data_IF_142894214591
#
_entry.id   IF_142894214591
#
_cell.length_a   1.000
_cell.length_b   1.000
_cell.length_c   1.000
_cell.angle_alpha   90.00
_cell.angle_beta   90.00
_cell.angle_gamma   90.00
#
_symmetry.space_group_name_H-M   'P 1'
#
loop_
_entity.id
_entity.type
_entity.pdbx_description
1 polymer ?
#
# COMPACT_ATOMS: atom_id res chain seq x y z
N UNK A 1 5.00 -26.53 54.92
CA UNK A 1 4.90 -25.59 55.14
C UNK A 1 5.72 -24.74 54.18
N UNK A 2 6.95 -24.91 54.55
CA UNK A 2 8.63 -24.19 53.44
C UNK A 2 8.73 -24.80 52.41
N UNK A 3 8.46 -25.71 51.44
CA UNK A 3 8.06 -26.45 50.30
C UNK A 3 7.44 -25.87 49.44
N UNK A 4 6.01 -25.36 49.75
CA UNK A 4 5.05 -25.25 49.14
C UNK A 4 5.16 -23.59 48.80
N UNK A 5 5.78 -23.04 49.64
CA UNK A 5 6.12 -21.58 49.57
C UNK A 5 7.13 -21.31 48.16
N UNK A 6 7.86 -21.69 48.14
CA UNK A 6 9.08 -21.82 47.26
C UNK A 6 8.47 -22.19 45.63
N UNK A 7 7.24 -23.05 46.03
CA UNK A 7 6.88 -23.74 44.93
C UNK A 7 6.03 -22.78 44.36
N UNK A 8 5.09 -22.10 44.65
CA UNK A 8 4.28 -20.71 44.55
C UNK A 8 5.08 -19.47 44.52
N UNK A 9 6.36 -19.34 44.90
CA UNK A 9 7.01 -18.08 44.73
C UNK A 9 7.89 -18.56 42.93
N UNK A 10 8.11 -19.62 42.46
CA UNK A 10 8.65 -20.02 40.96
C UNK A 10 7.57 -20.16 39.86
N UNK A 11 6.30 -20.68 40.40
CA UNK A 11 5.29 -20.45 40.01
C UNK A 11 4.88 -18.44 39.48
N UNK A 12 5.27 -17.78 40.47
CA UNK A 12 5.17 -16.44 40.36
C UNK A 12 5.97 -15.81 38.72
N UNK A 13 7.33 -16.15 39.16
CA UNK A 13 8.41 -15.58 38.88
C UNK A 13 7.83 -16.01 36.96
N UNK A 14 7.42 -17.56 36.92
CA UNK A 14 6.90 -18.18 35.52
C UNK A 14 6.37 -17.32 34.91
N UNK A 15 5.18 -16.66 35.38
CA UNK A 15 4.17 -16.45 34.76
C UNK A 15 4.48 -14.94 34.57
N UNK A 16 5.46 -14.16 35.14
CA UNK A 16 5.59 -12.47 35.16
C UNK A 16 7.05 -12.59 33.77
N UNK A 17 7.58 -13.94 32.93
CA UNK A 17 7.97 -13.88 31.78
C UNK A 17 7.49 -13.76 30.49
N UNK A 18 5.67 -13.59 30.43
CA UNK A 18 5.49 -14.26 29.17
C UNK A 18 4.08 -12.62 28.74
N UNK A 19 4.55 -11.37 29.12
CA UNK A 19 3.63 -10.04 28.71
C UNK A 19 4.87 -9.31 28.11
N UNK A 20 5.33 -9.52 26.89
CA UNK A 20 6.00 -8.38 26.21
C UNK A 20 5.62 -8.61 25.08
N UNK A 21 4.13 -8.53 24.91
CA UNK A 21 3.59 -7.94 23.75
C UNK A 21 4.15 -6.46 23.26
N UNK A 22 5.46 -6.03 22.93
CA UNK A 22 5.79 -5.19 22.13
C UNK A 22 5.09 -4.60 21.54
N UNK A 23 3.77 -3.65 21.70
CA UNK A 23 3.41 -2.83 20.48
C UNK A 23 4.45 -2.15 19.79
N UNK A 24 4.34 -2.46 18.60
CA UNK A 24 5.98 -1.92 17.52
C UNK A 24 5.42 -0.18 17.71
N UNK A 25 6.16 0.36 18.20
CA UNK A 25 5.85 1.95 17.68
C UNK A 25 6.00 2.62 16.93
N UNK A 26 5.89 3.42 16.63
CA UNK A 26 5.40 4.41 15.06
C UNK A 26 6.83 4.63 14.18
N UNK A 27 7.62 5.02 14.87
CA UNK A 27 9.19 5.17 14.55
C UNK A 27 9.76 3.75 14.65
N UNK A 28 9.08 2.57 15.14
CA UNK A 28 10.38 1.37 14.51
C UNK A 28 9.49 0.88 12.89
N UNK A 29 7.65 1.05 13.03
CA UNK A 29 7.30 1.19 11.58
C UNK A 29 7.70 1.87 10.85
N UNK A 30 8.38 3.24 10.82
CA UNK A 30 8.77 3.77 9.87
C UNK A 30 10.38 3.31 9.57
N UNK A 31 11.43 2.86 10.09
CA UNK A 31 11.91 2.12 10.05
C UNK A 31 12.27 0.78 9.59
N UNK A 32 11.21 -0.14 9.58
CA UNK A 32 11.01 -1.20 9.30
C UNK A 32 10.67 -0.85 7.66
N UNK A 33 9.69 0.07 7.61
CA UNK A 33 9.12 0.34 5.99
C UNK A 33 10.15 0.33 5.43
N UNK A 34 10.98 1.74 6.11
CA UNK A 34 11.97 2.07 4.49
C UNK A 34 13.07 0.81 4.69
N UNK A 35 13.51 0.37 5.38
CA UNK A 35 14.23 -1.15 5.40
C UNK A 35 13.50 -1.93 4.17
N UNK A 36 11.88 -2.05 4.57
CA UNK A 36 11.55 -3.16 2.96
C UNK A 36 11.53 -2.03 1.92
N UNK A 37 11.43 -0.53 1.65
CA UNK A 37 11.24 -0.40 0.62
C UNK A 37 12.80 -0.25 -0.02
N UNK A 38 13.95 -0.50 0.60
CA UNK A 38 15.13 -0.42 -0.20
C UNK A 38 15.54 -1.38 -0.46
N UNK A 39 14.83 -2.47 0.02
CA UNK A 39 15.12 -3.87 -0.03
C UNK A 39 14.29 -4.40 -1.53
N UNK A 40 13.25 -3.84 -1.60
CA UNK A 40 12.57 -3.99 -3.46
C UNK A 40 13.35 -3.59 -3.89
N UNK A 41 13.44 -1.87 -3.78
CA UNK A 41 14.47 -1.29 -4.84
C UNK A 41 15.71 -1.59 -5.47
N UNK A 42 16.77 -2.43 -4.65
CA UNK A 42 17.77 -3.13 -4.24
C UNK A 42 17.44 -4.08 -5.58
N UNK A 43 16.32 -5.41 -4.80
CA UNK A 43 16.53 -6.43 -5.73
C UNK A 43 15.72 -6.60 -6.77
N UNK A 44 14.83 -5.43 -7.56
CA UNK A 44 14.40 -5.03 -8.80
C UNK A 44 15.25 -4.75 -9.14
N UNK A 45 16.41 -4.18 -9.08
CA UNK A 45 17.58 -3.18 -9.61
C UNK A 45 16.62 -1.56 -10.15
N UNK A 46 15.81 -0.88 -9.06
CA UNK A 46 14.77 0.09 -9.46
C UNK A 46 15.79 1.27 -9.19
N UNK A 47 15.93 1.83 -10.53
CA UNK A 47 16.77 3.33 -10.34
C UNK A 47 15.66 4.65 -9.99
N UNK A 48 16.14 5.43 -9.11
CA UNK A 48 15.13 6.31 -8.34
C UNK A 48 16.10 7.80 -8.89
N UNK A 49 14.80 8.13 -9.88
CA UNK A 49 14.97 9.28 -10.59
C UNK A 49 15.06 10.80 -9.70
N UNK A 50 16.25 11.52 -9.29
CA UNK A 50 15.99 13.07 -8.86
C UNK A 50 15.07 13.51 -9.57
N UNK A 51 14.65 13.52 -10.53
CA UNK A 51 13.52 14.44 -11.58
C UNK A 51 12.97 13.29 -12.54
N UNK A 52 11.83 14.45 -12.61
CA UNK A 52 11.27 13.30 -13.74
C UNK A 52 11.71 13.74 -15.25
N UNK A 53 11.56 12.56 -16.21
CA UNK A 53 12.45 12.25 -17.29
C UNK A 53 11.87 13.96 -18.33
N UNK A 54 12.36 14.27 -18.31
CA UNK A 54 12.25 15.70 -19.84
C UNK A 54 11.19 15.18 -20.82
N UNK A 55 11.15 14.38 -21.41
CA UNK A 55 10.60 13.47 -22.22
C UNK A 55 9.02 13.01 -22.11
N UNK A 56 8.98 12.72 -20.49
CA UNK A 56 8.05 11.67 -19.56
C UNK A 56 8.10 10.65 -19.97
N UNK A 57 9.05 10.24 -20.29
CA UNK A 57 9.09 8.49 -20.60
C UNK A 57 10.28 8.28 -19.33
N UNK A 58 9.58 7.17 -19.09
CA UNK A 58 10.04 6.27 -18.06
C UNK A 58 10.36 5.07 -18.65
N UNK A 59 11.51 4.56 -18.01
CA UNK A 59 12.04 2.99 -18.43
C UNK A 59 11.08 2.14 -17.06
N UNK A 60 10.92 0.88 -17.51
CA UNK A 60 10.80 0.03 -16.83
C UNK A 60 11.07 0.15 -15.62
N UNK A 61 12.05 0.01 -15.01
CA UNK A 61 12.91 0.47 -13.88
C UNK A 61 13.16 1.60 -13.06
N UNK A 62 12.66 2.95 -13.51
CA UNK A 62 12.11 4.03 -13.43
C UNK A 62 11.67 4.55 -12.48
N UNK A 63 11.82 5.13 -11.32
CA UNK A 63 10.60 5.48 -10.41
C UNK A 63 11.17 7.28 -10.08
N UNK A 64 10.29 8.24 -10.10
CA UNK A 64 10.55 9.17 -8.99
C UNK A 64 10.05 8.97 -7.87
N UNK A 65 10.16 9.66 -6.92
CA UNK A 65 9.87 9.50 -5.61
C UNK A 65 9.24 11.59 -5.56
N UNK A 66 7.64 11.24 -4.68
CA UNK A 66 6.92 12.25 -5.14
C UNK A 66 7.21 13.03 -3.54
N UNK A 67 6.81 13.87 -3.43
CA UNK A 67 7.00 14.89 -2.03
C UNK A 67 6.04 14.32 -0.90
N UNK A 68 4.98 13.35 -1.15
CA UNK A 68 3.92 12.61 -0.18
C UNK A 68 4.73 11.39 0.22
N UNK A 69 6.44 10.89 -0.35
CA UNK A 69 6.98 9.72 -0.11
C UNK A 69 6.68 8.79 -1.19
N UNK A 70 5.35 8.83 -1.81
CA UNK A 70 5.16 7.51 -3.09
C UNK A 70 6.08 7.49 -4.15
N UNK A 71 6.30 6.04 -4.86
CA UNK A 71 7.49 6.23 -5.95
C UNK A 71 6.40 5.95 -6.95
N UNK A 72 6.55 6.91 -8.02
CA UNK A 72 5.64 6.63 -9.35
C UNK A 72 6.76 6.16 -10.26
N UNK A 73 6.26 5.61 -11.09
CA UNK A 73 6.37 5.32 -12.98
C UNK A 73 5.59 5.30 -13.68
N UNK A 74 5.63 6.04 -15.04
CA UNK A 74 4.52 6.47 -15.51
C UNK A 74 4.59 5.15 -16.67
N UNK A 75 3.83 4.01 -16.93
CA UNK A 75 3.68 3.09 -18.07
C UNK A 75 3.19 3.71 -19.20
N UNK A 76 2.20 4.64 -18.95
CA UNK A 76 1.18 4.82 -20.17
C UNK A 76 0.72 5.99 -19.35
N UNK A 77 0.61 7.61 -20.04
CA UNK A 77 -0.51 8.50 -20.00
C UNK A 77 -1.50 8.56 -20.00
N UNK A 78 -1.75 7.69 -20.74
CA UNK A 78 -3.46 7.55 -20.66
C UNK A 78 -3.57 8.86 -22.02
N UNK A 79 -5.22 9.12 -21.89
CA UNK A 79 -5.56 10.26 -22.85
C UNK A 79 -5.06 11.81 -22.46
N UNK A 80 -5.72 13.01 -23.01
CA UNK A 80 -5.38 14.14 -22.71
C UNK A 80 -6.37 14.46 -20.98
N UNK A 81 -7.82 14.17 -21.05
CA UNK A 81 -8.34 14.20 -19.66
C UNK A 81 -7.49 13.91 -18.94
N UNK A 82 -7.93 15.42 -17.78
CA UNK A 82 -7.35 15.34 -16.35
C UNK A 82 -8.59 14.76 -15.22
N UNK A 83 -8.12 14.54 -14.19
CA UNK A 83 -9.14 14.19 -13.19
C UNK A 83 -8.85 15.26 -12.40
N UNK A 84 -10.30 15.61 -12.05
CA UNK A 84 -10.66 16.63 -11.30
C UNK A 84 -10.70 16.76 -9.77
N UNK A 85 -10.13 17.11 -8.47
CA UNK A 85 -9.95 17.16 -7.31
C UNK A 85 -11.69 17.40 -6.82
N UNK A 86 -12.26 16.07 -6.28
CA UNK A 86 -13.77 16.02 -5.97
C UNK A 86 -14.18 16.06 -6.35
N UNK A 87 -14.15 16.22 -7.78
CA UNK A 87 -15.30 16.18 -8.90
C UNK A 87 -15.40 14.36 -9.64
N UNK A 88 -14.23 13.95 -10.45
CA UNK A 88 -13.92 12.80 -11.00
C UNK A 88 -14.38 11.62 -10.23
N UNK A 89 -14.69 11.17 -10.60
CA UNK A 89 -15.01 9.36 -10.01
C UNK A 89 -14.23 8.43 -11.01
N UNK A 90 -13.06 7.67 -10.32
CA UNK A 90 -12.35 6.92 -10.52
C UNK A 90 -12.43 5.49 -10.71
N UNK A 91 -12.21 4.41 -11.37
CA UNK A 91 -12.33 3.29 -11.33
C UNK A 91 -10.83 2.45 -11.87
N UNK A 92 -10.54 1.90 -10.94
CA UNK A 92 -9.27 1.50 -11.08
C UNK A 92 -9.14 -0.27 -10.69
N UNK A 93 -8.57 -0.72 -11.54
CA UNK A 93 -7.85 -2.28 -11.44
C UNK A 93 -6.16 -2.33 -11.19
N UNK A 94 -5.94 -3.10 -10.57
CA UNK A 94 -4.23 -2.75 -10.20
C UNK A 94 -3.64 -4.31 -9.85
N UNK A 95 -2.40 -5.01 -9.76
CA UNK A 95 -2.08 -5.92 -9.26
C UNK A 95 -0.63 -5.36 -8.32
N UNK A 96 -1.03 -5.63 -6.78
CA UNK A 96 -0.69 -5.01 -5.65
C UNK A 96 0.03 -6.34 -4.39
N UNK A 97 1.41 -5.65 -4.43
CA UNK A 97 2.51 -6.86 -3.46
C UNK A 97 2.67 -6.61 -2.53
N UNK A 98 2.37 -6.94 -1.50
CA UNK A 98 2.53 -6.58 0.23
C UNK A 98 3.69 -7.74 0.28
N UNK A 99 5.14 -6.32 0.42
CA UNK A 99 6.44 -7.04 0.71
C UNK A 99 6.95 -6.97 1.81
N UNK A 100 6.60 -6.87 2.92
CA UNK A 100 7.36 -6.75 4.21
C UNK A 100 7.05 -7.54 5.11
N UNK A 101 8.29 -8.63 5.74
CA UNK A 101 7.69 -9.62 6.80
C UNK A 101 7.58 -10.52 6.11
N UNK A 102 7.08 -11.45 7.10
CA UNK A 102 6.52 -12.65 6.24
C UNK A 102 4.63 -12.73 5.45
N UNK A 103 4.44 -11.64 5.33
CA UNK A 103 3.12 -10.85 5.32
C UNK A 103 3.32 -10.56 3.51
N UNK A 104 3.68 -12.04 2.75
CA UNK A 104 4.28 -11.97 1.36
C UNK A 104 2.77 -12.01 0.77
N UNK A 105 1.77 -11.14 0.10
CA UNK A 105 0.38 -11.25 -0.22
C UNK A 105 0.88 -10.39 -1.83
N UNK A 106 -0.19 -11.31 -2.84
CA UNK A 106 -0.22 -10.71 -4.10
C UNK A 106 -1.94 -10.54 -4.26
N UNK A 107 -2.50 -9.17 -5.10
CA UNK A 107 -3.42 -9.22 -5.45
C UNK A 107 -3.60 -8.88 -6.38
N UNK A 108 -4.49 -9.52 -7.52
CA UNK A 108 -4.35 -9.41 -8.64
C UNK A 108 -5.91 -8.70 -9.45
N UNK A 109 -6.24 -7.87 -9.69
CA UNK A 109 -7.35 -7.29 -10.69
C UNK A 109 -7.37 -7.27 -11.71
N UNK A 110 -6.53 -7.83 -12.66
CA UNK A 110 -6.08 -7.15 -14.14
C UNK A 110 -6.11 -8.93 -14.61
N UNK A 111 -5.66 -9.77 -13.84
CA UNK A 111 -4.92 -11.20 -14.24
C UNK A 111 -6.50 -12.28 -14.88
N UNK A 112 -6.23 -12.95 -15.46
CA UNK A 112 -7.25 -13.56 -16.34
C UNK A 112 -8.01 -14.60 -15.14
N UNK A 113 -7.97 -14.53 -13.76
CA UNK A 113 -8.44 -15.03 -12.74
C UNK A 113 -9.39 -13.72 -12.13
N UNK A 114 -9.10 -12.53 -12.54
CA UNK A 114 -9.76 -11.61 -12.03
C UNK A 114 -11.65 -11.31 -12.70
N UNK A 115 -11.88 -12.63 -13.92
CA UNK A 115 -12.87 -12.24 -14.36
C UNK A 115 -14.15 -12.31 -13.06
N UNK A 116 -14.83 -11.46 -13.08
CA UNK A 116 -16.28 -11.34 -12.07
C UNK A 116 -15.50 -10.71 -10.40
N UNK A 117 -14.17 -10.14 -10.40
CA UNK A 117 -13.91 -8.86 -9.64
C UNK A 117 -14.36 -8.21 -10.08
N UNK A 118 -15.46 -7.17 -8.77
CA UNK A 118 -15.43 -5.53 -8.84
C UNK A 118 -14.44 -5.02 -8.93
N UNK A 119 -13.93 -3.62 -10.08
CA UNK A 119 -12.95 -2.76 -9.68
C UNK A 119 -13.19 -1.79 -8.51
N UNK A 120 -11.85 -1.92 -8.22
CA UNK A 120 -12.22 -0.54 -6.82
C UNK A 120 -12.55 1.09 -7.60
N UNK A 121 -13.49 1.81 -6.97
CA UNK A 121 -14.27 2.89 -7.18
C UNK A 121 -14.23 3.89 -6.31
N UNK A 122 -13.65 4.78 -6.56
CA UNK A 122 -13.08 5.83 -5.06
C UNK A 122 -13.95 7.33 -5.86
N UNK A 123 -13.93 8.59 -5.81
CA UNK A 123 -13.98 9.70 -5.86
C UNK A 123 -12.34 10.32 -5.75
N UNK A 124 -11.98 10.88 -6.31
CA UNK A 124 -10.49 11.56 -6.49
C UNK A 124 -10.62 12.96 -5.44
N UNK A 125 -9.90 12.19 -4.79
CA UNK A 125 -9.76 13.53 -3.26
C UNK A 125 -11.12 13.00 -1.94
N UNK A 126 -11.98 12.47 -2.40
CA UNK A 126 -12.40 10.99 -1.65
C UNK A 126 -12.04 9.53 -0.98
N UNK A 127 -11.15 9.16 0.20
CA UNK A 127 -10.61 8.30 -0.13
C UNK A 127 -11.10 7.27 1.05
N UNK A 128 -12.53 7.63 1.77
CA UNK A 128 -13.47 7.23 2.21
C UNK A 128 -14.13 6.35 1.06
N UNK A 129 -14.03 5.25 1.10
CA UNK A 129 -14.45 3.81 0.35
C UNK A 129 -16.12 4.26 0.75
N UNK A 130 -17.27 4.01 0.08
CA UNK A 130 -18.71 3.98 0.51
C UNK A 130 -18.16 2.61 0.78
N UNK A 131 -18.67 2.36 1.75
CA UNK A 131 -18.61 0.47 2.65
C UNK A 131 -19.50 -0.34 1.27
N UNK A 132 -18.62 -0.55 0.29
CA UNK A 132 -19.29 -1.47 -0.43
C UNK A 132 -18.88 -2.48 0.28
N UNK A 133 -18.81 -3.67 -0.08
CA UNK A 133 -18.75 -5.25 0.35
C UNK A 133 -17.12 -6.00 -0.65
N UNK A 134 -17.19 -4.83 -1.27
CA UNK A 134 -15.24 -5.17 -1.60
C UNK A 134 -14.10 -5.02 -0.99
N UNK A 135 -13.80 -6.36 -0.47
CA UNK A 135 -12.51 -5.85 0.38
C UNK A 135 -11.56 -5.74 -0.36
N UNK A 136 -11.62 -5.25 -1.76
CA UNK A 136 -9.82 -4.52 -2.48
C UNK A 136 -9.89 -2.78 -1.54
N UNK A 137 -11.43 -2.73 -1.19
CA UNK A 137 -11.54 -0.73 -1.25
C UNK A 137 -10.26 -0.39 0.07
N UNK A 138 -9.88 -1.58 0.90
CA UNK A 138 -8.66 -1.65 1.56
C UNK A 138 -7.78 -0.95 1.34
N UNK A 139 -7.44 -0.90 -0.41
CA UNK A 139 -5.67 -0.24 -1.41
C UNK A 139 -6.90 1.10 -1.28
N UNK A 140 -7.86 1.61 -1.20
CA UNK A 140 -8.07 3.03 -1.47
C UNK A 140 -7.73 3.84 -0.68
N UNK A 141 -6.63 4.72 -0.98
CA UNK A 141 -5.99 5.94 -0.26
C UNK A 141 -5.00 7.01 -0.72
N UNK A 142 -4.38 7.70 -0.70
CA UNK A 142 -3.90 8.74 -1.17
C UNK A 142 -3.10 8.32 -2.42
N UNK A 143 -1.99 7.14 -1.66
CA UNK A 143 -1.25 6.37 -2.34
C UNK A 143 -1.70 6.00 -3.74
N UNK A 144 -2.45 5.00 -3.53
CA UNK A 144 -3.39 4.61 -4.88
C UNK A 144 -3.65 5.19 -6.05
N UNK A 145 -4.00 6.64 -5.30
CA UNK A 145 -4.18 8.37 -6.49
C UNK A 145 -3.58 9.33 -6.83
N UNK A 146 -1.78 8.82 -6.22
CA UNK A 146 -0.84 9.70 -6.32
C UNK A 146 -0.27 10.01 -8.00
N UNK A 147 -0.51 8.90 -8.71
CA UNK A 147 -0.34 8.94 -9.95
C UNK A 147 -1.41 10.22 -10.99
N UNK A 148 -2.58 10.20 -10.27
CA UNK A 148 -3.65 10.58 -10.93
C UNK A 148 -3.21 12.29 -11.54
N UNK A 149 -2.53 13.01 -10.56
CA UNK A 149 -1.80 14.35 -11.26
C UNK A 149 -0.93 14.64 -12.08
N UNK A 150 -0.64 13.42 -12.69
CA UNK A 150 0.71 13.35 -13.48
C UNK A 150 0.11 12.80 -14.95
N UNK A 151 -1.29 11.92 -15.03
CA UNK A 151 -1.80 11.23 -16.09
C UNK A 151 -2.56 11.60 -16.79
N UNK A 152 -3.01 10.79 -17.82
CA UNK A 152 -4.90 11.31 -18.08
C UNK A 152 -5.62 10.17 -17.76
N UNK A 153 -6.65 10.00 -18.25
CA UNK A 153 -8.13 8.70 -18.29
C UNK A 153 -7.16 7.59 -19.19
N UNK A 154 -7.11 6.37 -18.68
CA UNK A 154 -6.91 4.99 -19.01
C UNK A 154 -5.76 4.85 -19.09
N UNK A 155 -4.65 5.49 -17.94
CA UNK A 155 -3.67 5.64 -17.77
C UNK A 155 -3.16 4.20 -16.98
N UNK A 156 -1.67 4.05 -17.09
CA UNK A 156 -1.08 3.27 -16.59
C UNK A 156 0.01 3.19 -15.61
N UNK A 157 0.24 3.19 -14.70
CA UNK A 157 1.30 3.71 -13.65
C UNK A 157 1.71 2.23 -12.98
N UNK A 158 3.12 2.29 -11.77
CA UNK A 158 3.46 1.60 -10.90
C UNK A 158 3.66 2.51 -9.48
N UNK A 159 3.20 1.94 -8.40
CA UNK A 159 3.41 2.83 -7.13
C UNK A 159 3.89 1.77 -6.32
N UNK A 160 5.35 2.76 -5.50
CA UNK A 160 5.30 1.97 -4.44
C UNK A 160 4.73 3.02 -3.32
N UNK A 161 3.97 2.74 -2.55
CA UNK A 161 3.54 3.24 -1.77
C UNK A 161 3.49 3.28 0.29
N UNK A 162 3.96 3.71 0.48
CA UNK A 162 4.18 3.91 1.75
C UNK A 162 2.92 3.84 2.80
N UNK A 163 3.11 2.95 4.20
CA UNK A 163 1.84 2.73 4.84
C UNK A 163 1.15 3.65 4.90
N UNK A 164 1.79 4.90 5.39
CA UNK A 164 0.96 6.17 5.65
C UNK A 164 0.44 6.94 5.07
N UNK A 165 0.21 6.48 3.15
CA UNK A 165 -0.51 7.05 2.53
C UNK A 165 -1.51 5.77 1.87
N UNK A 166 -1.61 4.80 2.82
CA UNK A 166 -2.94 3.97 2.81
C UNK A 166 -3.46 4.68 3.58
N UNK A 167 -4.99 3.99 3.20
CA UNK A 167 -5.92 4.46 4.17
C UNK A 167 -5.97 2.89 5.72
N UNK A 168 -7.17 3.92 6.85
CA UNK A 168 -7.37 3.30 7.83
C UNK A 168 -8.44 2.27 7.87
N UNK A 169 -9.13 2.53 6.91
CA UNK A 169 -10.73 2.13 6.51
C UNK A 169 -10.47 0.68 5.82
N UNK A 170 -11.38 0.00 6.77
CA UNK A 170 -11.57 -1.14 6.96
C UNK A 170 -10.18 -2.49 7.52
N UNK A 171 -10.94 -3.30 8.78
CA UNK A 171 -9.94 -4.08 8.91
C UNK A 171 -9.60 -4.91 7.65
N UNK A 172 -8.17 -4.95 7.58
CA UNK A 172 -8.13 -6.03 6.20
C UNK A 172 -8.42 -7.52 6.56
N UNK A 173 -9.07 -7.59 5.58
CA UNK A 173 -9.81 -9.93 5.66
C UNK A 173 -8.72 -10.62 5.60
N UNK A 174 -7.38 -10.21 5.24
CA UNK A 174 -6.42 -10.99 5.80
C UNK A 174 -5.86 -10.43 7.24
N UNK A 175 -5.36 -9.27 7.34
CA UNK A 175 -4.76 -8.52 8.71
C UNK A 175 -5.28 -8.77 9.96
N UNK A 176 -6.55 -8.67 9.55
CA UNK A 176 -7.49 -7.95 11.03
C UNK A 176 -7.39 -6.51 11.50
N UNK A 177 -6.36 -5.79 10.39
CA UNK A 177 -6.06 -4.88 10.64
C UNK A 177 -5.84 -3.87 9.20
N UNK A 178 -5.65 -2.81 9.26
CA UNK A 178 -5.30 -1.71 8.42
C UNK A 178 -4.17 -1.85 7.49
N UNK A 179 -3.87 -1.41 6.24
CA UNK A 179 -2.46 -1.39 6.43
C UNK A 179 -1.29 -0.17 7.04
N UNK A 180 -2.15 0.73 6.95
CA UNK A 180 -1.41 1.70 7.39
C UNK A 180 -1.15 1.12 9.03
N UNK A 181 -2.18 0.86 9.89
CA UNK A 181 -1.55 0.42 11.41
C UNK A 181 -0.66 -0.70 11.71
N UNK A 182 -0.75 -1.67 10.43
CA UNK A 182 0.23 -2.26 10.22
C UNK A 182 1.50 -1.98 10.17
N UNK A 183 1.20 -1.01 9.48
CA UNK A 183 2.96 -0.37 9.29
C UNK A 183 3.49 -0.82 7.53
N UNK A 184 2.20 -1.65 6.60
CA UNK A 184 2.83 -1.98 5.51
C UNK A 184 2.58 -1.76 4.44
N UNK A 185 3.64 -1.28 3.55
CA UNK A 185 4.32 -0.41 2.24
C UNK A 185 3.04 -1.62 1.38
N UNK A 186 2.81 -0.94 -0.14
CA UNK A 186 2.36 -1.79 -0.82
C UNK A 186 3.15 -1.38 -2.41
N UNK A 187 3.80 -2.80 -2.90
CA UNK A 187 4.03 -2.09 -4.24
C UNK A 187 2.93 -2.40 -4.75
N UNK A 188 2.03 -1.12 -6.14
CA UNK A 188 1.65 -1.55 -7.28
C UNK A 188 2.62 -1.70 -8.21
N UNK A 189 2.60 -3.24 -8.90
CA UNK A 189 3.18 -3.38 -10.02
C UNK A 189 2.80 -2.82 -11.44
N UNK A 190 1.47 -2.75 -11.09
CA UNK A 190 0.75 -1.63 -12.07
C UNK A 190 -0.81 -1.31 -11.69
N UNK A 191 -1.41 -0.18 -12.11
CA UNK A 191 -2.51 0.43 -12.11
C UNK A 191 -3.30 0.94 -13.32
N UNK A 192 -4.24 0.61 -13.13
CA UNK A 192 -4.63 1.15 -14.23
C UNK A 192 -6.33 2.16 -14.01
N UNK A 193 -6.23 3.36 -14.67
CA UNK A 193 -6.76 4.94 -14.11
C UNK A 193 -8.04 4.51 -14.98
N UNK A 194 -9.36 4.58 -14.66
CA UNK A 194 -10.27 4.36 -16.00
C UNK A 194 -11.25 5.78 -14.81
N UNK A 195 -11.47 6.94 -15.42
CA UNK A 195 -12.75 8.30 -15.38
C UNK A 195 -13.54 8.13 -15.88
N UNK A 196 -14.58 7.79 -15.03
CA UNK A 196 -15.97 7.36 -15.08
C UNK A 196 -16.83 9.05 -15.54
N UNK A 197 -17.12 8.91 -16.66
CA UNK A 197 -17.85 10.22 -16.98
C UNK A 197 -19.35 10.20 -16.49
#
# INVERSE_FOLDING_TARGET
MRKSFYFLLVLFVAMAGVSCNKTQSYTDMLNAQKKAINKLIDENDFEILSNFPEDSIFKENQFVKLDNGVYLNIISKGNSDRAVLYSTDIQTRFVAHMFMGTDTGTVDLMGPHSNGTSPVEFKYGYYTAGLTDNYNNQFIGEGLAAGLPYVGDSAYVKLIVPFKMMTDIGSSYYYGTSFKSSGIPVYFVKVRYIFIK
#
